data_IF_928235146207
#
_entry.id   IF_928235146207
#
_cell.length_a   1.000
_cell.length_b   1.000
_cell.length_c   1.000
_cell.angle_alpha   90.00
_cell.angle_beta   90.00
_cell.angle_gamma   90.00
#
_symmetry.space_group_name_H-M   'P 1'
#
loop_
_entity.id
_entity.type
_entity.pdbx_description
1 polymer ?
#
# COMPACT_ATOMS: atom_id res chain seq x y z
N UNK A 1 -5.64 -4.86 -25.66
CA UNK A 1 -6.36 -5.56 -24.62
C UNK A 1 -5.71 -6.91 -23.98
N UNK A 2 -6.09 -6.38 -22.90
CA UNK A 2 -4.57 -7.78 -21.96
C UNK A 2 -5.22 -8.58 -22.13
N UNK A 3 -4.12 -9.64 -22.11
CA UNK A 3 -4.30 -11.29 -21.97
C UNK A 3 -4.29 -11.44 -20.33
N UNK A 4 -4.95 -12.67 -20.06
CA UNK A 4 -5.58 -13.20 -19.10
C UNK A 4 -4.33 -13.10 -17.94
N UNK A 5 -3.02 -13.17 -18.24
CA UNK A 5 -1.95 -13.31 -17.26
C UNK A 5 -1.35 -11.67 -17.20
N UNK A 6 -1.76 -11.24 -17.91
CA UNK A 6 -1.54 -9.26 -17.87
C UNK A 6 -2.68 -8.31 -16.97
N UNK A 7 -3.77 -9.02 -17.36
CA UNK A 7 -4.72 -8.91 -16.30
C UNK A 7 -4.39 -9.00 -15.01
N UNK A 8 -4.06 -9.37 -14.45
CA UNK A 8 -3.22 -9.57 -12.78
C UNK A 8 -2.60 -8.81 -12.84
N UNK A 9 -1.99 -8.34 -13.82
CA UNK A 9 -0.46 -7.67 -13.25
C UNK A 9 -1.02 -6.11 -13.44
N UNK A 10 -1.90 -5.92 -14.38
CA UNK A 10 -2.92 -4.62 -14.54
C UNK A 10 -3.92 -4.74 -13.06
N UNK A 11 -4.50 -5.47 -12.87
CA UNK A 11 -4.83 -5.17 -11.11
C UNK A 11 -4.32 -5.30 -10.09
N UNK A 12 -3.15 -5.76 -9.92
CA UNK A 12 -2.04 -5.67 -8.87
C UNK A 12 -1.87 -3.98 -8.96
N UNK A 13 -2.06 -3.69 -10.47
CA UNK A 13 -1.53 -1.93 -10.62
C UNK A 13 -2.34 -1.15 -10.23
N UNK A 14 -3.46 -1.78 -10.29
CA UNK A 14 -4.67 -0.74 -10.55
C UNK A 14 -5.00 -0.26 -8.31
N UNK A 15 -4.50 -1.44 -8.26
CA UNK A 15 -4.53 -1.53 -6.67
C UNK A 15 -4.22 -1.83 -5.48
N UNK A 16 -2.67 -2.19 -5.98
CA UNK A 16 -1.56 -2.14 -4.91
C UNK A 16 -0.81 -0.88 -4.49
N UNK A 17 -0.61 -0.06 -3.67
CA UNK A 17 -0.31 0.77 -3.50
C UNK A 17 1.56 0.69 -2.52
N UNK A 18 2.54 1.60 -3.14
CA UNK A 18 3.76 1.77 -2.50
C UNK A 18 3.54 2.75 -0.89
N UNK A 19 2.56 2.22 -0.32
CA UNK A 19 2.52 2.85 1.32
C UNK A 19 3.16 3.15 2.19
N UNK A 20 4.65 1.77 2.06
CA UNK A 20 5.21 1.85 3.16
C UNK A 20 6.37 2.50 2.79
N UNK A 21 6.93 2.62 1.38
CA UNK A 21 8.16 3.60 0.74
C UNK A 21 7.22 4.98 0.07
N UNK A 22 6.76 4.87 0.18
CA UNK A 22 5.92 6.71 -0.70
C UNK A 22 4.87 7.23 0.31
N UNK A 23 4.30 6.27 0.67
CA UNK A 23 2.96 6.93 1.65
C UNK A 23 3.18 7.90 2.60
N UNK A 24 3.93 6.49 3.86
CA UNK A 24 4.23 7.06 4.98
C UNK A 24 5.28 8.51 4.99
N UNK A 25 6.42 8.70 3.85
CA UNK A 25 7.10 9.12 4.09
C UNK A 25 6.24 10.75 3.37
N UNK A 26 5.83 10.59 2.44
CA UNK A 26 4.84 11.57 1.83
C UNK A 26 3.81 12.26 3.53
N UNK A 27 3.14 11.66 3.72
CA UNK A 27 2.38 11.47 5.14
C UNK A 27 3.32 12.44 6.05
N UNK A 28 4.19 11.63 6.48
CA UNK A 28 4.57 12.05 7.82
C UNK A 28 5.37 13.50 7.19
N UNK A 29 5.88 14.09 6.25
CA UNK A 29 6.52 15.15 5.72
C UNK A 29 5.36 16.48 5.86
N UNK A 30 3.76 15.79 5.22
CA UNK A 30 2.77 16.70 5.37
C UNK A 30 2.02 16.91 6.50
N UNK A 31 1.90 15.81 7.37
CA UNK A 31 0.55 16.28 8.44
C UNK A 31 1.38 15.29 9.92
N UNK A 32 2.84 15.29 9.59
CA UNK A 32 3.55 15.33 10.85
C UNK A 32 3.35 13.91 11.40
N UNK A 33 3.73 13.60 12.45
CA UNK A 33 3.58 12.13 13.52
C UNK A 33 1.78 11.93 13.93
N UNK A 34 0.90 13.18 14.06
CA UNK A 34 -0.21 13.08 13.68
C UNK A 34 -1.27 12.11 12.97
N UNK A 35 -0.22 11.84 12.07
CA UNK A 35 -0.84 10.82 10.76
C UNK A 35 -0.74 9.17 11.23
N UNK A 36 0.08 9.04 12.13
CA UNK A 36 0.76 7.78 12.33
C UNK A 36 -0.56 6.81 11.97
N UNK A 37 -1.46 6.81 13.44
CA UNK A 37 -2.71 5.88 13.29
C UNK A 37 -3.60 6.16 11.84
N UNK A 38 -3.97 6.88 11.43
CA UNK A 38 -4.74 6.41 10.26
C UNK A 38 -3.58 5.85 9.18
N UNK A 39 -2.73 6.32 9.10
CA UNK A 39 -1.67 5.56 7.86
C UNK A 39 -1.90 4.18 8.39
N UNK A 40 -1.20 3.74 9.47
CA UNK A 40 -1.54 2.74 9.88
C UNK A 40 -2.66 1.62 9.72
N UNK A 41 -3.42 2.21 10.65
CA UNK A 41 -4.98 1.56 10.18
C UNK A 41 -5.23 1.36 8.17
N UNK A 42 -5.22 2.45 7.43
CA UNK A 42 -5.11 1.84 6.33
C UNK A 42 -4.08 1.15 5.53
N UNK A 43 -2.74 0.94 5.64
CA UNK A 43 -2.15 0.27 5.49
C UNK A 43 -2.60 -1.41 5.83
N UNK A 44 -2.76 -1.67 7.29
CA UNK A 44 -3.10 -3.17 7.66
C UNK A 44 -4.48 -3.34 7.13
N UNK A 45 -5.33 -2.62 7.02
CA UNK A 45 -6.87 -2.75 6.61
C UNK A 45 -6.31 -3.15 5.15
N UNK A 46 -5.91 -1.91 4.61
CA UNK A 46 -5.68 -2.55 3.14
C UNK A 46 -4.85 -4.35 2.64
N UNK A 47 -3.88 -4.14 3.71
CA UNK A 47 -2.97 -5.03 3.20
C UNK A 47 -3.82 -6.81 3.54
N UNK A 48 -5.00 -6.61 4.83
CA UNK A 48 -5.11 -7.64 4.81
C UNK A 48 -6.80 -8.20 4.01
N UNK A 49 -7.74 -6.92 3.79
CA UNK A 49 -8.79 -7.07 2.70
C UNK A 49 -8.08 -7.22 1.29
N UNK A 50 -7.01 -6.87 0.35
CA UNK A 50 -6.38 -7.38 -0.48
C UNK A 50 -5.98 -8.47 -0.87
N UNK A 51 -4.79 -8.84 0.37
CA UNK A 51 -4.33 -10.71 0.15
C UNK A 51 -5.58 -11.06 0.53
N UNK A 52 -6.63 -11.12 1.30
CA UNK A 52 -7.79 -11.90 1.28
C UNK A 52 -8.60 -11.97 0.10
N UNK A 53 -8.58 -10.92 -0.37
CA UNK A 53 -9.47 -11.20 -1.83
C UNK A 53 -8.76 -11.95 -3.13
N UNK A 54 -7.41 -11.12 -3.22
CA UNK A 54 -6.65 -12.21 -4.47
C UNK A 54 -6.51 -13.58 -3.69
N UNK A 55 -6.39 -14.31 -2.46
CA UNK A 55 -6.64 -15.19 -2.12
C UNK A 55 -8.03 -15.85 -2.11
N UNK A 56 -9.04 -14.77 -2.31
CA UNK A 56 -10.57 -15.43 -2.20
C UNK A 56 -10.37 -15.94 -3.64
N UNK A 57 -10.22 -14.75 -4.63
CA UNK A 57 -10.60 -15.19 -6.54
C UNK A 57 -9.84 -16.62 -6.86
N UNK A 58 -8.36 -16.50 -6.33
CA UNK A 58 -7.30 -17.73 -6.96
C UNK A 58 -8.01 -18.75 -6.41
N UNK A 59 -8.39 -19.44 -4.88
CA UNK A 59 -9.17 -20.35 -4.53
C UNK A 59 -10.44 -20.83 -5.26
N UNK A 60 -11.41 -19.45 -5.84
CA UNK A 60 -12.37 -19.73 -6.24
C UNK A 60 -12.34 -20.45 -7.85
N UNK A 61 -11.14 -19.83 -8.48
CA UNK A 61 -10.95 -20.18 -9.27
C UNK A 61 -9.93 -21.34 -9.84
N UNK A 62 -9.82 -21.86 -9.00
CA UNK A 62 -8.64 -23.27 -8.54
C UNK A 62 -10.08 -24.43 -8.16
N UNK A 63 -11.10 -24.22 -7.25
CA UNK A 63 -12.00 -25.03 -6.99
C UNK A 63 -13.25 -25.09 -7.27
N UNK A 64 -13.92 -23.90 -7.78
CA UNK A 64 -15.25 -23.33 -7.71
C UNK A 64 -16.35 -23.11 -6.89
N UNK A 65 -15.30 -23.19 -5.44
CA UNK A 65 -16.15 -23.17 -4.38
C UNK A 65 -14.94 -22.17 -3.27
N UNK A 66 -15.74 -21.82 -2.32
CA UNK A 66 -14.93 -20.83 -1.59
C UNK A 66 -15.89 -21.17 -0.04
N UNK A 67 -14.74 -21.33 1.08
CA UNK A 67 -15.40 -21.45 2.20
C UNK A 67 -14.88 -20.56 3.04
N UNK A 68 -16.32 -19.76 3.24
CA UNK A 68 -16.33 -18.50 4.23
C UNK A 68 -15.84 -18.82 5.56
N UNK A 69 -15.58 -19.59 6.45
CA UNK A 69 -14.88 -19.83 7.67
C UNK A 69 -13.08 -20.16 7.29
N UNK A 70 -12.94 -20.77 6.15
CA UNK A 70 -11.70 -21.03 5.76
C UNK A 70 -11.08 -19.34 5.03
N UNK A 71 -11.83 -18.78 4.84
CA UNK A 71 -11.52 -17.57 4.26
C UNK A 71 -11.13 -16.55 5.28
N UNK A 72 -12.40 -16.15 6.37
CA UNK A 72 -12.06 -15.67 7.47
C UNK A 72 -10.93 -16.27 8.31
N UNK A 73 -10.42 -17.08 8.36
CA UNK A 73 -9.41 -17.53 9.35
C UNK A 73 -8.21 -17.28 8.90
N UNK A 74 -8.01 -17.57 7.49
CA UNK A 74 -6.94 -16.62 6.19
C UNK A 74 -6.76 -15.56 6.31
N UNK A 75 -7.38 -14.83 6.59
CA UNK A 75 -7.43 -13.04 6.97
C UNK A 75 -7.05 -12.71 8.15
N UNK A 76 -7.53 -13.37 9.07
CA UNK A 76 -7.18 -12.79 10.14
C UNK A 76 -5.94 -13.41 10.52
N UNK A 77 -5.24 -14.89 9.95
CA UNK A 77 -4.05 -15.39 10.33
C UNK A 77 -2.85 -14.58 9.46
N UNK A 78 -3.52 -13.71 8.22
CA UNK A 78 -3.05 -13.22 7.03
C UNK A 78 -2.78 -11.57 7.81
N UNK A 79 -3.57 -11.29 8.53
CA UNK A 79 -3.50 -10.03 8.92
C UNK A 79 -2.50 -10.05 10.34
N UNK A 80 -2.45 -10.94 11.24
CA UNK A 80 -1.44 -11.13 12.39
C UNK A 80 -0.14 -11.46 11.35
N UNK A 81 0.15 -11.97 10.11
CA UNK A 81 1.40 -12.26 9.89
C UNK A 81 2.07 -10.67 9.51
N UNK A 82 1.04 -10.10 9.26
CA UNK A 82 1.52 -8.74 8.59
C UNK A 82 2.30 -7.67 9.56
N UNK A 83 3.93 -7.48 9.11
CA UNK A 83 4.46 -7.11 10.22
C UNK A 83 4.30 -5.98 10.58
N UNK A 84 3.36 -5.14 9.50
CA UNK A 84 2.76 -3.32 10.38
C UNK A 84 1.74 -3.92 11.43
N UNK A 85 0.64 -4.99 11.13
CA UNK A 85 -0.50 -5.31 12.18
C UNK A 85 0.61 -5.70 13.48
N UNK A 86 1.60 -6.50 13.14
CA UNK A 86 2.56 -7.24 14.43
C UNK A 86 2.69 -6.09 14.97
N UNK A 87 3.68 -5.41 14.33
CA UNK A 87 4.24 -3.94 15.15
C UNK A 87 3.03 -3.19 15.89
N UNK A 88 2.02 -3.09 15.30
CA UNK A 88 1.04 -1.92 15.96
C UNK A 88 0.59 -2.56 17.56
N UNK A 89 -0.15 -3.44 17.00
CA UNK A 89 -0.51 -5.15 18.32
C UNK A 89 0.76 -5.06 19.47
N UNK A 90 1.95 -5.30 19.02
CA UNK A 90 3.03 -5.07 19.94
C UNK A 90 3.02 -3.91 20.77
N UNK A 91 2.86 -2.64 19.98
CA UNK A 91 3.27 -1.37 20.48
C UNK A 91 2.13 -0.87 21.20
N UNK A 92 0.36 -1.17 20.72
CA UNK A 92 -0.28 -1.00 21.80
C UNK A 92 -0.05 -1.81 23.01
N UNK A 93 0.38 -3.44 22.87
CA UNK A 93 0.16 -4.46 24.22
C UNK A 93 1.27 -3.93 25.26
N UNK A 94 2.25 -3.54 24.73
CA UNK A 94 3.36 -2.83 25.51
C UNK A 94 3.06 -1.43 25.96
N UNK A 95 2.21 -0.72 25.57
CA UNK A 95 2.20 0.67 25.99
C UNK A 95 1.01 0.55 27.18
N UNK A 96 0.22 -0.74 26.90
CA UNK A 96 -0.94 -1.30 27.32
C UNK A 96 -0.25 -1.71 29.18
N UNK A 97 0.65 -2.53 28.97
CA UNK A 97 1.60 -3.05 29.93
C UNK A 97 2.25 -2.12 30.89
N UNK A 98 2.18 -0.84 31.35
CA UNK A 98 2.59 0.00 32.32
C UNK A 98 4.06 -0.17 32.15
N UNK A 99 4.95 -0.91 31.80
CA UNK A 99 6.46 -1.05 32.01
C UNK A 99 7.69 -0.28 31.97
N UNK A 100 6.48 1.03 31.34
CA UNK A 100 7.59 2.56 30.90
C UNK A 100 8.48 2.01 29.71
N UNK A 101 8.59 2.93 28.76
CA UNK A 101 9.67 3.01 27.69
C UNK A 101 10.85 3.55 28.71
N UNK A 102 12.12 2.60 28.28
CA UNK A 102 13.42 3.05 28.70
C UNK A 102 14.22 4.20 27.70
N UNK A 103 14.04 5.51 28.36
CA UNK A 103 14.63 6.13 27.47
C UNK A 103 15.43 6.39 27.04
N UNK A 104 16.70 5.88 26.80
CA UNK A 104 17.70 5.34 25.90
C UNK A 104 17.65 4.65 24.53
N UNK A 105 16.30 3.60 24.62
CA UNK A 105 15.64 2.64 23.79
C UNK A 105 14.71 4.44 23.11
N UNK A 106 13.89 4.97 23.47
CA UNK A 106 13.21 5.75 22.71
C UNK A 106 14.19 6.77 22.08
N UNK A 107 15.03 7.48 22.35
CA UNK A 107 16.04 8.15 21.62
C UNK A 107 16.45 7.51 20.40
N UNK A 108 17.14 6.05 20.65
CA UNK A 108 17.14 5.42 19.21
C UNK A 108 16.58 5.20 18.25
N UNK A 109 15.21 4.96 18.94
CA UNK A 109 14.28 4.72 18.03
C UNK A 109 13.48 6.23 17.05
N UNK A 110 13.23 7.06 18.02
CA UNK A 110 13.61 9.16 17.86
C UNK A 110 14.22 8.96 16.23
N UNK A 111 15.80 8.70 16.37
CA UNK A 111 16.94 9.22 15.77
C UNK A 111 16.29 8.13 14.38
N UNK A 112 16.45 7.16 14.29
CA UNK A 112 15.88 6.03 13.31
C UNK A 112 15.02 6.49 12.76
N UNK A 113 13.89 7.07 13.20
CA UNK A 113 12.21 7.28 12.59
C UNK A 113 12.61 8.98 11.82
N UNK A 114 13.78 9.79 12.58
CA UNK A 114 13.99 10.59 11.26
C UNK A 114 15.02 10.10 10.31
N UNK A 115 15.80 9.39 10.36
CA UNK A 115 16.16 9.03 9.41
C UNK A 115 15.22 8.70 7.95
N UNK A 116 14.15 7.82 8.53
CA UNK A 116 13.58 6.65 7.40
C UNK A 116 13.06 8.20 6.18
N UNK A 117 12.50 9.17 6.62
CA UNK A 117 12.07 9.91 5.82
C UNK A 117 13.60 10.62 4.87
N UNK A 118 14.72 11.24 4.99
CA UNK A 118 15.40 11.02 3.69
C UNK A 118 15.96 9.54 3.20
N UNK A 119 15.75 8.60 3.78
CA UNK A 119 16.30 7.68 3.32
C UNK A 119 15.48 6.77 2.28
N UNK A 120 13.94 7.14 2.65
CA UNK A 120 12.76 7.06 1.79
C UNK A 120 13.18 7.81 0.18
N UNK A 121 13.26 9.25 0.58
CA UNK A 121 13.39 9.86 -0.95
C UNK A 121 14.62 9.51 -1.66
N UNK A 122 15.47 9.06 -1.02
CA UNK A 122 16.66 8.50 -1.75
C UNK A 122 16.05 7.56 -2.22
N UNK A 123 15.46 6.40 -1.57
CA UNK A 123 15.37 5.44 -2.26
C UNK A 123 14.11 5.36 -3.56
N UNK A 124 13.37 6.55 -3.11
CA UNK A 124 12.06 6.65 -4.70
C UNK A 124 13.02 7.15 -5.33
N UNK A 125 14.05 7.85 -5.56
CA UNK A 125 15.33 8.79 -6.75
C UNK A 125 15.88 7.28 -7.51
N UNK A 126 16.32 6.63 -6.59
CA UNK A 126 17.04 5.40 -7.21
C UNK A 126 16.23 4.61 -7.58
N UNK A 127 15.12 4.26 -7.23
CA UNK A 127 13.74 3.78 -8.05
C UNK A 127 13.85 4.16 -9.39
N UNK A 128 13.27 5.41 -9.05
CA UNK A 128 13.12 5.98 -10.85
C UNK A 128 14.29 5.98 -11.38
N UNK A 129 15.33 6.10 -11.11
CA UNK A 129 16.62 5.77 -11.94
C UNK A 129 16.99 4.50 -12.54
N UNK A 130 16.24 3.51 -11.57
CA UNK A 130 16.35 1.95 -11.83
C UNK A 130 15.31 1.66 -13.02
N UNK A 131 14.42 2.01 -13.33
CA UNK A 131 12.87 1.89 -13.36
C UNK A 131 13.30 2.40 -15.07
N UNK A 132 13.63 1.79 -16.50
CA UNK A 132 13.42 2.18 -17.46
C UNK A 132 11.86 2.06 -18.36
N UNK A 133 11.73 3.44 -18.91
CA UNK A 133 10.78 3.74 -19.38
C UNK A 133 10.66 2.36 -20.49
N UNK A 134 10.37 1.26 -20.98
CA UNK A 134 10.46 0.37 -21.73
C UNK A 134 9.22 -0.12 -22.73
N UNK A 135 8.67 0.77 -23.09
CA UNK A 135 7.36 0.50 -24.17
C UNK A 135 5.93 0.57 -23.27
N UNK A 136 5.10 0.02 -23.63
CA UNK A 136 3.33 0.05 -23.26
C UNK A 136 3.12 1.45 -22.61
N UNK A 137 3.52 2.47 -22.54
CA UNK A 137 3.28 3.98 -22.31
C UNK A 137 2.09 3.88 -21.77
N UNK A 138 1.19 4.04 -23.00
CA UNK A 138 -0.49 4.28 -23.30
C UNK A 138 -1.39 3.19 -22.26
N UNK A 139 -0.60 1.69 -22.14
CA UNK A 139 -1.41 1.06 -21.15
C UNK A 139 -1.20 0.85 -19.46
N UNK A 140 0.31 1.76 -19.44
CA UNK A 140 0.88 2.18 -18.05
C UNK A 140 0.37 3.97 -17.96
N UNK A 141 -0.09 4.65 -18.67
CA UNK A 141 -0.38 6.15 -18.21
C UNK A 141 -1.90 5.57 -18.13
N UNK A 142 -2.56 4.61 -18.96
CA UNK A 142 -4.12 4.41 -17.90
C UNK A 142 -4.24 3.85 -16.68
N UNK A 143 -3.10 2.64 -16.40
CA UNK A 143 -3.14 2.15 -15.20
C UNK A 143 -2.76 2.66 -13.93
N UNK A 144 -1.39 4.15 -14.57
CA UNK A 144 -1.36 5.20 -13.26
C UNK A 144 -2.53 6.21 -13.19
N UNK A 145 -3.10 6.28 -14.04
CA UNK A 145 -4.22 7.11 -13.89
C UNK A 145 -5.43 7.05 -13.41
N UNK A 146 -5.51 5.38 -13.36
CA UNK A 146 -7.12 4.63 -12.28
C UNK A 146 -6.29 5.18 -11.21
N UNK A 147 -4.92 4.44 -10.62
CA UNK A 147 -4.40 4.27 -9.33
C UNK A 147 -4.43 5.61 -8.34
N UNK A 148 -3.62 6.95 -9.31
CA UNK A 148 -3.37 8.16 -9.03
C UNK A 148 -4.38 9.24 -8.99
N UNK A 149 -5.54 8.86 -9.57
CA UNK A 149 -6.74 10.24 -10.20
C UNK A 149 -7.67 9.24 -9.59
N UNK A 150 -8.23 7.93 -10.22
CA UNK A 150 -9.95 8.06 -10.21
C UNK A 150 -10.18 7.13 -8.78
N UNK A 151 -9.10 6.47 -8.36
CA UNK A 151 -9.55 5.85 -6.68
C UNK A 151 -9.24 6.90 -5.58
N UNK A 152 -8.19 7.98 -5.54
CA UNK A 152 -8.67 9.18 -4.49
C UNK A 152 -10.08 10.40 -5.14
N UNK A 153 -10.35 9.83 -6.29
CA UNK A 153 -11.81 10.92 -6.67
C UNK A 153 -12.53 10.03 -5.72
N UNK A 154 -12.68 8.64 -6.14
CA UNK A 154 -13.52 7.15 -5.37
C UNK A 154 -13.52 8.10 -4.17
N UNK A 155 -12.79 7.84 -3.29
CA UNK A 155 -12.55 7.75 -2.18
C UNK A 155 -13.56 9.20 -1.15
N UNK A 156 -12.48 10.26 -2.30
CA UNK A 156 -13.16 11.84 -1.74
C UNK A 156 -14.75 11.82 -2.01
N UNK A 157 -14.90 11.49 -2.74
CA UNK A 157 -16.58 11.04 -3.55
C UNK A 157 -17.39 10.08 -2.26
N UNK A 158 -16.88 9.22 -1.86
CA UNK A 158 -17.55 8.53 -0.69
C UNK A 158 -17.06 8.96 0.84
N UNK A 159 -16.18 9.82 1.22
CA UNK A 159 -16.22 10.37 2.34
C UNK A 159 -17.01 11.83 2.46
N UNK A 160 -17.47 12.52 0.66
CA UNK A 160 -18.35 13.31 0.77
C UNK A 160 -19.76 13.19 1.62
N UNK A 161 -20.09 11.82 1.70
CA UNK A 161 -21.36 11.18 1.61
C UNK A 161 -21.53 11.08 3.19
N UNK A 162 -20.40 11.37 3.79
CA UNK A 162 -20.55 10.54 5.44
C UNK A 162 -20.73 11.45 6.12
N UNK A 163 -21.59 12.05 6.87
CA UNK A 163 -21.76 12.84 7.90
C UNK A 163 -20.81 12.51 9.08
N UNK A 164 -20.28 13.82 9.60
CA UNK A 164 -19.68 14.04 10.64
C UNK A 164 -18.29 13.23 10.76
N UNK A 165 -17.58 12.80 9.87
CA UNK A 165 -16.22 12.37 9.77
C UNK A 165 -14.99 13.56 10.02
N UNK A 166 -14.16 13.01 10.22
CA UNK A 166 -13.26 14.33 10.89
C UNK A 166 -12.27 14.44 9.60
N UNK A 167 -12.09 16.10 9.11
CA UNK A 167 -11.55 16.08 8.14
C UNK A 167 -9.44 16.02 8.02
N UNK A 168 -9.74 15.66 9.10
CA UNK A 168 -8.13 14.83 9.45
C UNK A 168 -8.12 13.88 8.60
N UNK A 169 -9.07 13.23 8.95
CA UNK A 169 -9.19 11.47 8.78
C UNK A 169 -9.55 10.79 7.10
N UNK A 170 -10.22 12.10 6.64
CA UNK A 170 -10.91 12.27 5.21
C UNK A 170 -9.40 12.66 3.97
N UNK A 171 -8.66 13.64 5.06
CA UNK A 171 -7.20 13.79 4.16
C UNK A 171 -6.47 12.91 3.64
N UNK A 172 -5.89 12.40 5.14
CA UNK A 172 -4.93 11.26 4.98
C UNK A 172 -5.47 10.47 4.52
N UNK A 173 -6.92 10.04 4.39
CA UNK A 173 -7.54 8.24 3.79
C UNK A 173 -7.24 8.73 1.72
N UNK A 174 -7.34 10.24 1.32
CA UNK A 174 -7.40 10.55 0.02
C UNK A 174 -6.06 10.47 0.03
N UNK A 175 -5.50 11.23 0.45
CA UNK A 175 -3.89 11.46 0.42
C UNK A 175 -2.81 9.65 0.11
N UNK A 176 -3.82 8.62 1.16
CA UNK A 176 -3.21 7.60 1.14
C UNK A 176 -3.46 6.61 -0.34
N UNK A 177 -4.87 6.61 -0.64
CA UNK A 177 -5.58 6.49 -1.88
C UNK A 177 -4.79 6.99 -3.40
N UNK A 178 -3.95 8.07 -3.27
CA UNK A 178 -3.33 8.77 -4.40
C UNK A 178 -1.80 8.32 -4.29
N UNK A 179 -1.68 7.60 -3.37
CA UNK A 179 -0.03 7.00 -3.45
C UNK A 179 0.06 6.06 -4.85
N UNK A 180 1.29 6.29 -5.90
CA UNK A 180 1.97 5.37 -6.20
C UNK A 180 2.00 3.88 -6.20
N UNK A 181 1.58 3.88 -7.41
CA UNK A 181 1.94 2.18 -7.64
C UNK A 181 2.89 1.34 -6.96
N UNK A 182 2.89 0.42 -6.07
CA UNK A 182 3.39 -0.43 -5.32
C UNK A 182 4.20 -0.92 -6.46
N UNK A 183 5.97 -1.23 -5.78
CA UNK A 183 6.90 -2.04 -6.72
C UNK A 183 6.73 -3.70 -6.34
N UNK A 184 5.96 -4.09 -5.62
CA UNK A 184 5.16 -5.87 -6.16
C UNK A 184 4.35 -5.74 -6.65
N UNK A 185 3.99 -5.21 -7.79
CA UNK A 185 3.70 -5.28 -9.10
C UNK A 185 4.75 -5.67 -10.07
N UNK A 186 5.71 -5.22 -10.05
CA UNK A 186 6.76 -5.64 -10.39
C UNK A 186 7.77 -6.78 -10.08
N UNK A 187 7.67 -7.24 -8.85
CA UNK A 187 7.99 -8.47 -8.09
C UNK A 187 7.25 -9.57 -8.56
N UNK A 188 5.61 -9.83 -8.81
CA UNK A 188 4.87 -10.59 -9.56
C UNK A 188 4.99 -10.49 -10.85
N UNK A 189 5.37 -9.10 -11.65
CA UNK A 189 5.72 -9.40 -13.06
C UNK A 189 6.95 -10.07 -13.42
N UNK A 190 7.80 -10.49 -12.08
CA UNK A 190 9.34 -10.88 -12.80
C UNK A 190 8.80 -12.24 -12.04
N UNK A 191 8.26 -12.26 -10.93
CA UNK A 191 7.83 -14.02 -10.49
C UNK A 191 7.18 -14.93 -11.79
N UNK A 192 5.90 -13.91 -12.56
CA UNK A 192 5.37 -14.62 -13.41
C UNK A 192 6.26 -14.58 -14.71
N UNK A 193 6.88 -13.96 -14.71
CA UNK A 193 8.20 -13.96 -16.25
C UNK A 193 7.20 -13.24 -17.20
N UNK A 194 5.97 -12.33 -16.79
CA UNK A 194 5.04 -11.11 -17.79
C UNK A 194 4.88 -9.74 -17.31
N UNK A 195 4.59 -9.37 -18.49
CA UNK A 195 4.28 -7.86 -18.65
C UNK A 195 5.63 -7.12 -17.27
N UNK A 196 6.43 -7.69 -17.39
CA UNK A 196 7.25 -6.37 -16.65
C UNK A 196 8.26 -5.38 -17.37
N UNK A 197 7.96 -5.24 -18.35
CA UNK A 197 7.94 -3.59 -18.92
C UNK A 197 6.96 -2.89 -18.97
N UNK A 198 5.44 -3.39 -18.67
CA UNK A 198 4.22 -2.71 -18.60
C UNK A 198 4.50 -2.31 -17.25
N UNK A 199 4.62 -2.98 -16.08
CA UNK A 199 4.83 -2.97 -14.48
C UNK A 199 5.80 -1.79 -14.30
N UNK A 200 7.26 -2.19 -14.59
CA UNK A 200 8.27 -0.94 -14.78
C UNK A 200 7.65 0.21 -15.01
N UNK A 201 7.12 0.57 -16.59
CA UNK A 201 6.76 1.46 -16.76
C UNK A 201 5.74 2.22 -16.35
N UNK A 202 4.38 1.34 -15.48
CA UNK A 202 3.50 1.93 -14.59
C UNK A 202 3.83 2.57 -13.56
N UNK A 203 4.97 1.65 -13.00
CA UNK A 203 5.49 2.62 -11.12
C UNK A 203 6.11 3.54 -11.85
N UNK A 204 6.94 3.92 -12.69
CA UNK A 204 8.00 5.20 -12.60
C UNK A 204 6.53 6.42 -13.13
N UNK A 205 5.87 6.03 -14.28
CA UNK A 205 4.87 7.02 -14.65
C UNK A 205 3.82 7.16 -13.60
N UNK A 206 3.86 6.53 -12.42
CA UNK A 206 2.58 6.75 -11.49
C UNK A 206 3.56 7.62 -10.49
N UNK A 207 4.88 7.41 -10.10
CA UNK A 207 6.00 8.07 -9.28
C UNK A 207 5.95 9.59 -9.71
N UNK A 208 6.12 9.34 -10.77
CA UNK A 208 6.67 10.75 -11.67
C UNK A 208 5.05 11.93 -11.68
N UNK A 209 4.13 11.15 -11.73
CA UNK A 209 2.52 11.92 -11.55
C UNK A 209 2.22 12.47 -10.99
#
# INVERSE_FOLDING_TARGET
MFSHKESVIGALGACYANYTLVGLPVLFSVFGEASTLPAFLIISLHGAIFLTLATLVIEYDAKGSVSVLQTTFNTLSNALKNPIVASLLVGVLYNMSGFGFFSPLADMFAHITHAVIPLSLFLIGAQMASFRLRGRIAPAIYLASLKNLLHPAIVWIIFSFIDGIDPFWEKIAICMAAVPVGINMLMFANQKQTSIDLASTTIFISIAS
#
